data_IF_897759278020
#
_entry.id   IF_897759278020
#
_cell.length_a   1.000
_cell.length_b   1.000
_cell.length_c   1.000
_cell.angle_alpha   90.00
_cell.angle_beta   90.00
_cell.angle_gamma   90.00
#
_symmetry.space_group_name_H-M   'P 1'
#
loop_
_entity.id
_entity.type
_entity.pdbx_description
1 polymer ?
#
# COMPACT_ATOMS: atom_id res chain seq x y z
N UNK A 1 26.38 14.06 -4.32
CA UNK A 1 25.55 13.07 -3.65
C UNK A 1 24.50 14.62 -3.57
N UNK A 2 23.33 14.12 -4.62
CA UNK A 2 22.29 14.78 -4.45
C UNK A 2 21.28 14.50 -2.91
N UNK A 3 20.93 15.94 -2.22
CA UNK A 3 20.27 16.22 -1.19
C UNK A 3 18.98 15.36 -1.55
N UNK A 4 18.72 14.19 -0.58
CA UNK A 4 17.33 13.73 -1.03
C UNK A 4 16.08 14.77 -0.10
N UNK A 5 16.16 15.31 0.55
CA UNK A 5 15.05 15.88 1.57
C UNK A 5 14.91 17.34 0.46
N UNK A 6 15.44 17.87 -0.29
CA UNK A 6 15.49 18.96 -1.26
C UNK A 6 14.41 18.50 -2.43
N UNK A 7 14.56 16.92 -2.91
CA UNK A 7 14.15 16.25 -4.14
C UNK A 7 12.55 15.95 -3.53
N UNK A 8 12.25 15.75 -1.93
CA UNK A 8 11.18 15.51 -1.42
C UNK A 8 10.75 16.22 -1.57
N UNK A 9 11.11 17.91 -0.83
CA UNK A 9 10.35 18.78 -0.84
C UNK A 9 9.91 19.40 -2.17
N UNK A 10 10.51 18.91 -3.43
CA UNK A 10 10.13 19.82 -4.72
C UNK A 10 9.34 19.00 -4.94
N UNK A 11 9.07 17.45 -5.05
CA UNK A 11 8.03 16.32 -5.23
C UNK A 11 6.81 17.19 -4.31
N UNK A 12 7.06 17.23 -3.37
CA UNK A 12 5.58 17.90 -2.55
C UNK A 12 5.02 19.15 -2.78
N UNK A 13 5.89 20.29 -2.87
CA UNK A 13 5.67 21.30 -3.40
C UNK A 13 5.02 21.04 -5.29
N UNK A 14 5.44 20.62 -6.27
CA UNK A 14 4.72 20.27 -7.48
C UNK A 14 3.95 19.41 -7.19
N UNK A 15 3.44 18.57 -6.69
CA UNK A 15 2.07 17.54 -6.47
C UNK A 15 1.64 17.84 -5.03
N UNK A 16 0.76 16.84 -5.05
CA UNK A 16 -0.45 16.50 -3.53
C UNK A 16 0.44 15.05 -3.34
N UNK A 17 2.02 14.84 -3.62
CA UNK A 17 2.66 13.82 -2.68
C UNK A 17 3.35 14.13 -1.39
N UNK A 18 3.01 13.35 -0.06
CA UNK A 18 3.66 13.53 0.98
C UNK A 18 4.31 12.64 1.06
N UNK A 19 5.52 12.32 1.83
CA UNK A 19 6.45 11.15 2.55
C UNK A 19 5.67 10.55 3.46
N UNK A 20 5.79 9.35 3.24
CA UNK A 20 5.38 8.52 4.69
C UNK A 20 6.21 8.09 5.45
N UNK A 21 6.04 8.01 6.57
CA UNK A 21 7.08 7.40 6.86
C UNK A 21 8.40 5.92 6.69
N UNK A 22 7.42 4.87 6.87
CA UNK A 22 7.56 3.35 6.45
C UNK A 22 7.36 3.27 5.40
N UNK A 23 7.67 2.33 4.19
CA UNK A 23 6.94 1.75 3.89
C UNK A 23 7.61 -0.08 3.61
N UNK A 24 6.86 -1.07 3.76
CA UNK A 24 7.28 -2.35 4.09
C UNK A 24 6.28 -3.41 3.23
N UNK A 25 7.17 -3.98 2.56
CA UNK A 25 6.90 -4.79 1.52
C UNK A 25 6.97 -6.45 1.44
N UNK A 26 6.55 -7.25 1.13
CA UNK A 26 6.89 -8.67 1.01
C UNK A 26 6.04 -9.27 0.29
N UNK A 27 6.73 -10.72 -0.16
CA UNK A 27 5.31 -11.80 -0.53
C UNK A 27 4.69 -12.38 0.34
N UNK A 28 3.64 -12.69 -0.48
CA UNK A 28 2.43 -13.99 0.17
C UNK A 28 1.99 -14.65 -1.05
N UNK A 29 1.37 -15.99 -0.02
CA UNK A 29 0.89 -16.67 -1.10
C UNK A 29 -0.66 -16.61 -0.90
N UNK A 30 -1.41 -16.50 -1.84
CA UNK A 30 -3.16 -16.30 -2.06
C UNK A 30 -4.08 -17.40 -2.97
N UNK A 31 -4.67 -18.08 -2.01
CA UNK A 31 -5.19 -19.14 -3.04
C UNK A 31 -5.94 -19.60 -4.53
N UNK A 32 -6.23 -18.33 -4.98
CA UNK A 32 -6.84 -17.96 -6.39
C UNK A 32 -5.77 -16.79 -6.99
N UNK A 33 -4.69 -16.17 -6.24
CA UNK A 33 -4.20 -15.55 -7.03
C UNK A 33 -2.56 -15.82 -7.25
N UNK A 34 -2.02 -16.75 -6.33
CA UNK A 34 -1.23 -17.32 -6.06
C UNK A 34 0.05 -16.19 -5.77
N UNK A 35 1.60 -15.78 -5.93
CA UNK A 35 2.10 -15.25 -5.45
C UNK A 35 1.13 -13.77 -5.59
N UNK A 36 1.04 -12.57 -4.25
CA UNK A 36 0.63 -11.73 -4.24
C UNK A 36 1.80 -10.80 -3.27
N UNK A 37 2.14 -9.74 -3.87
CA UNK A 37 3.17 -8.65 -3.19
C UNK A 37 2.31 -7.76 -2.35
N UNK A 38 2.26 -7.77 -1.04
CA UNK A 38 1.67 -7.01 0.03
C UNK A 38 2.50 -5.87 0.44
N UNK A 39 2.40 -4.70 -0.01
CA UNK A 39 2.87 -3.11 0.58
C UNK A 39 2.09 -2.48 1.96
N UNK A 40 2.74 -2.17 3.11
CA UNK A 40 2.03 -1.70 3.94
C UNK A 40 2.93 -0.11 4.00
N UNK A 41 2.18 0.87 4.22
CA UNK A 41 2.26 2.41 4.03
C UNK A 41 1.79 2.55 5.60
N UNK A 42 3.01 3.33 6.82
CA UNK A 42 2.90 3.29 7.43
C UNK A 42 3.28 4.79 7.12
N UNK A 43 2.48 6.30 7.59
CA UNK A 43 2.55 7.73 7.69
C UNK A 43 3.23 8.30 8.70
N UNK A 44 3.11 7.59 10.09
CA UNK A 44 3.91 8.09 11.56
C UNK A 44 2.80 7.86 12.24
N UNK A 45 3.09 8.31 13.55
CA UNK A 45 2.28 8.57 14.64
C UNK A 45 1.62 9.27 14.93
N UNK A 46 0.03 9.44 15.19
CA UNK A 46 -0.89 10.96 15.18
C UNK A 46 -1.83 10.59 14.11
N UNK A 47 -1.23 10.17 12.97
CA UNK A 47 -2.05 10.46 12.03
C UNK A 47 -3.09 9.97 11.64
N UNK A 48 -4.45 10.56 11.50
CA UNK A 48 -5.69 9.31 11.73
C UNK A 48 -5.99 8.75 10.77
N UNK A 49 -4.95 8.92 9.51
CA UNK A 49 -5.26 7.32 8.16
C UNK A 49 -3.66 6.91 8.21
N UNK A 50 -3.22 6.54 9.56
CA UNK A 50 -1.97 6.01 9.89
C UNK A 50 -1.30 5.06 8.84
N UNK A 51 -2.07 4.13 8.42
CA UNK A 51 -2.18 2.63 7.72
C UNK A 51 -2.59 2.65 6.53
N UNK A 52 -2.16 2.12 5.36
CA UNK A 52 -2.60 1.81 4.38
C UNK A 52 -2.17 0.64 3.59
N UNK A 53 -2.81 -0.47 3.28
CA UNK A 53 -2.26 -1.80 2.96
C UNK A 53 -2.98 -1.88 1.57
N UNK A 54 -1.99 -2.40 0.31
CA UNK A 54 -2.20 -2.05 -0.97
C UNK A 54 -1.51 -3.85 -1.23
N UNK A 55 -2.19 -4.67 -1.65
CA UNK A 55 -1.96 -6.18 -2.43
C UNK A 55 -1.89 -6.39 -3.86
N UNK A 56 -0.94 -6.86 -4.34
CA UNK A 56 -0.93 -7.01 -6.34
C UNK A 56 -0.51 -8.23 -6.57
N UNK A 57 -1.20 -8.85 -7.40
CA UNK A 57 -1.00 -10.24 -7.81
C UNK A 57 0.12 -10.54 -8.59
N UNK A 58 1.41 -11.30 -8.64
CA UNK A 58 2.71 -11.22 -9.44
C UNK A 58 1.99 -11.76 -10.43
N UNK A 59 1.58 -12.95 -10.57
CA UNK A 59 0.74 -14.10 -11.69
C UNK A 59 -0.47 -13.76 -12.45
N UNK A 60 -1.51 -12.27 -12.13
CA UNK A 60 -2.09 -12.38 -12.49
C UNK A 60 -2.43 -10.83 -12.95
N UNK A 61 -1.89 -10.18 -13.98
CA UNK A 61 -2.22 -9.21 -14.59
C UNK A 61 -3.48 -8.15 -14.17
N UNK A 62 -3.44 -6.97 -13.87
CA UNK A 62 -3.84 -6.07 -13.64
C UNK A 62 -5.05 -6.57 -12.08
N UNK A 63 -4.51 -7.65 -11.17
CA UNK A 63 -5.34 -7.74 -10.14
C UNK A 63 -4.25 -7.25 -8.90
N UNK A 64 -5.64 -6.43 -8.34
CA UNK A 64 -5.37 -5.68 -6.94
C UNK A 64 -6.03 -5.50 -5.84
N UNK A 65 -6.05 -5.42 -4.73
CA UNK A 65 -6.72 -5.37 -3.61
C UNK A 65 -5.97 -4.32 -2.54
N UNK A 66 -6.77 -2.90 -2.28
CA UNK A 66 -6.42 -1.74 -1.45
C UNK A 66 -7.68 -1.77 -0.69
N UNK A 67 -7.10 -2.26 1.18
CA UNK A 67 -7.77 -1.57 2.20
C UNK A 67 -7.94 -0.26 2.01
N UNK A 68 -9.00 0.28 2.98
CA UNK A 68 -8.95 1.47 3.77
C UNK A 68 -8.22 1.80 4.74
N UNK A 69 -7.44 3.29 4.39
CA UNK A 69 -6.48 3.84 5.10
C UNK A 69 -7.55 4.30 6.84
N UNK A 70 -6.26 3.43 7.47
CA UNK A 70 -6.86 3.34 8.99
C UNK A 70 -5.76 3.87 10.34
N UNK A 71 -6.02 4.20 11.65
CA UNK A 71 -5.65 4.58 12.39
C UNK A 71 -4.52 3.59 13.15
N UNK A 72 -4.91 1.99 13.28
CA UNK A 72 -4.30 0.89 13.43
C UNK A 72 -3.98 -0.38 12.14
N UNK A 73 -3.19 -0.86 12.28
CA UNK A 73 -2.95 -2.02 11.30
C UNK A 73 -3.94 -2.76 10.80
N UNK A 74 -4.67 -3.24 12.27
CA UNK A 74 -5.17 -4.38 11.88
C UNK A 74 -6.87 -3.97 11.18
N UNK A 75 -7.56 -2.71 11.74
CA UNK A 75 -8.22 -2.59 10.95
C UNK A 75 -8.22 -1.85 8.98
N UNK A 76 -6.79 -1.46 9.06
CA UNK A 76 -6.21 -1.59 7.61
C UNK A 76 -5.89 -2.65 6.71
N UNK A 77 -5.99 -3.91 7.30
CA UNK A 77 -5.74 -5.21 6.62
C UNK A 77 -6.93 -5.74 6.52
N UNK A 78 -7.80 -5.65 7.95
CA UNK A 78 -9.40 -6.31 7.73
C UNK A 78 -9.78 -5.54 6.58
N UNK A 79 -10.03 -4.33 6.32
CA UNK A 79 -10.57 -3.99 5.23
C UNK A 79 -10.18 -4.15 3.59
N UNK A 80 -9.37 -4.70 3.45
CA UNK A 80 -8.89 -5.38 1.91
C UNK A 80 -9.02 -6.36 1.34
N UNK A 81 -10.31 -6.01 0.53
CA UNK A 81 -10.62 -6.67 -0.87
C UNK A 81 -10.40 -8.00 -0.58
N UNK A 82 -9.79 -9.12 0.00
CA UNK A 82 -8.37 -10.05 -0.87
C UNK A 82 -9.43 -10.53 -1.80
N UNK A 83 -10.77 -11.18 -2.05
CA UNK A 83 -11.47 -12.09 -3.01
C UNK A 83 -11.46 -11.22 -3.92
N UNK A 84 -10.76 -10.35 -4.24
CA UNK A 84 -10.72 -9.48 -5.37
C UNK A 84 -9.44 -10.06 -6.30
N UNK A 85 -8.49 -10.44 -5.77
CA UNK A 85 -6.93 -10.82 -6.22
C UNK A 85 -7.17 -11.90 -7.29
N UNK A 86 -8.36 -12.76 -6.78
CA UNK A 86 -8.36 -13.63 -7.71
C UNK A 86 -9.81 -13.53 -8.64
N UNK A 87 -10.42 -12.50 -8.61
CA UNK A 87 -11.66 -12.56 -9.53
C UNK A 87 -11.25 -11.71 -10.37
N UNK A 88 -11.62 -11.86 -12.30
CA UNK A 88 -12.18 -11.22 -12.93
C UNK A 88 -12.81 -9.64 -12.44
N UNK A 89 -11.84 -8.49 -12.95
CA UNK A 89 -12.59 -7.45 -12.86
C UNK A 89 -14.09 -7.47 -14.03
N UNK A 90 -15.22 -6.97 -13.01
CA UNK A 90 -16.42 -7.08 -14.17
C UNK A 90 -16.14 -5.92 -15.24
#
# INVERSE_FOLDING_TARGET
>A
MENIEAVIAQIEKTSSLREVAQVTTFEGQHETAGTVEITISDRGFGHPYRYSVFARSVALANRSAVGRSAADLDTAIATVPWSKLGKKGR
#
